data_IF_892538012497
#
_entry.id   IF_892538012497
#
_cell.length_a   1.000
_cell.length_b   1.000
_cell.length_c   1.000
_cell.angle_alpha   90.00
_cell.angle_beta   90.00
_cell.angle_gamma   90.00
#
_symmetry.space_group_name_H-M   'P 1'
#
loop_
_entity.id
_entity.type
_entity.pdbx_description
1 polymer ?
#
# COMPACT_ATOMS: atom_id res chain seq x y z
N UNK A 1 11.37 54.29 -5.78
CA UNK A 1 10.83 53.16 -6.61
C UNK A 1 11.31 51.65 -6.34
N UNK A 2 10.93 51.32 -5.07
CA UNK A 2 11.82 49.79 -4.55
C UNK A 2 10.92 48.90 -4.53
N UNK A 3 10.50 48.05 -5.33
CA UNK A 3 9.79 46.70 -5.61
C UNK A 3 10.39 45.89 -6.33
N UNK A 4 11.53 45.03 -5.80
CA UNK A 4 12.32 44.29 -6.30
C UNK A 4 12.93 43.30 -5.26
N UNK A 5 12.34 42.91 -4.26
CA UNK A 5 12.62 42.34 -2.64
C UNK A 5 11.18 41.32 -2.65
N UNK A 6 10.99 40.45 -3.17
CA UNK A 6 10.06 39.89 -3.02
C UNK A 6 9.62 38.55 -3.61
N UNK A 7 10.13 37.81 -4.36
CA UNK A 7 10.23 36.44 -5.37
C UNK A 7 10.84 35.49 -5.31
N UNK A 8 12.06 35.42 -4.13
CA UNK A 8 12.84 34.14 -3.81
C UNK A 8 12.74 33.26 -2.65
N UNK A 9 11.35 33.32 -1.65
CA UNK A 9 11.31 32.91 -0.30
C UNK A 9 10.53 31.56 -0.97
N UNK A 10 9.44 31.52 -1.93
CA UNK A 10 8.13 30.41 -1.91
C UNK A 10 9.14 29.35 -2.46
N UNK A 11 10.21 29.32 -3.05
CA UNK A 11 10.80 28.27 -3.15
C UNK A 11 11.74 26.96 -2.40
N UNK A 12 12.07 28.00 -1.37
CA UNK A 12 12.95 26.88 -0.43
C UNK A 12 12.27 26.17 0.48
N UNK A 13 10.78 26.38 0.50
CA UNK A 13 10.48 25.67 1.57
C UNK A 13 9.60 24.55 0.87
N UNK A 14 9.24 24.28 -0.73
CA UNK A 14 8.72 23.10 -1.10
C UNK A 14 9.98 22.26 -1.50
N UNK A 15 10.88 22.75 -1.12
CA UNK A 15 12.43 21.34 -1.11
C UNK A 15 12.57 20.90 0.54
N UNK A 16 12.14 21.64 1.52
CA UNK A 16 12.41 21.30 2.50
C UNK A 16 11.10 20.16 2.99
N UNK A 17 9.75 19.93 2.29
CA UNK A 17 9.05 19.07 2.42
C UNK A 17 8.91 17.81 1.06
N UNK A 18 10.18 17.63 0.57
CA UNK A 18 10.34 16.49 -0.29
C UNK A 18 11.96 15.79 0.27
N UNK A 19 12.49 16.46 1.07
CA UNK A 19 13.95 15.40 1.99
C UNK A 19 13.45 14.98 3.02
N UNK A 20 12.14 15.03 3.16
CA UNK A 20 12.09 13.93 4.51
C UNK A 20 11.46 12.85 4.49
N UNK A 21 11.30 12.26 3.12
CA UNK A 21 10.66 10.54 2.67
C UNK A 21 11.63 9.79 1.94
N UNK A 22 13.08 10.13 2.16
CA UNK A 22 13.70 9.02 2.12
C UNK A 22 14.55 7.59 3.40
N UNK A 23 13.14 7.96 3.83
CA UNK A 23 13.55 6.98 5.46
C UNK A 23 13.87 6.16 4.03
N UNK A 24 14.74 5.02 4.38
CA UNK A 24 15.18 3.57 3.52
C UNK A 24 13.62 2.59 4.09
N UNK A 25 13.21 2.74 2.91
CA UNK A 25 11.92 1.56 3.59
C UNK A 25 12.26 0.35 4.39
N UNK A 26 13.53 -0.44 4.09
CA UNK A 26 14.13 -1.37 4.75
C UNK A 26 13.83 -0.96 6.22
N UNK A 27 14.30 0.39 7.02
CA UNK A 27 14.46 1.07 8.15
C UNK A 27 12.85 1.48 8.97
N UNK A 28 12.16 0.84 8.03
CA UNK A 28 10.91 0.82 9.23
C UNK A 28 10.81 -0.06 10.26
N UNK A 29 10.59 0.26 11.39
CA UNK A 29 11.19 -0.76 12.46
C UNK A 29 9.11 -1.39 12.21
N UNK A 30 8.64 -0.55 11.66
CA UNK A 30 7.22 -1.63 11.59
C UNK A 30 7.23 -2.95 10.84
N UNK A 31 7.81 -2.42 9.40
CA UNK A 31 8.20 -3.14 8.31
C UNK A 31 9.33 -4.50 9.20
N UNK A 32 10.17 -4.36 9.64
CA UNK A 32 11.10 -5.35 10.21
C UNK A 32 10.36 -6.19 10.86
N UNK A 33 9.42 -5.79 12.05
CA UNK A 33 8.51 -6.43 12.70
C UNK A 33 7.44 -7.65 12.36
N UNK A 34 7.31 -7.58 10.80
CA UNK A 34 6.09 -8.00 10.01
C UNK A 34 7.43 -9.28 9.56
N UNK A 35 8.41 -9.24 8.80
CA UNK A 35 9.43 -9.21 7.96
C UNK A 35 9.97 -10.61 9.02
N UNK A 36 9.88 -10.20 10.59
CA UNK A 36 10.42 -10.82 11.31
C UNK A 36 9.80 -12.08 11.35
N UNK A 37 8.31 -11.83 11.85
CA UNK A 37 7.58 -12.80 12.28
C UNK A 37 6.85 -13.43 11.44
N UNK A 38 7.18 -13.61 10.07
CA UNK A 38 7.00 -14.06 8.55
C UNK A 38 8.17 -15.31 8.48
N UNK A 39 9.12 -14.75 8.64
CA UNK A 39 10.59 -15.39 8.53
C UNK A 39 10.56 -16.57 9.55
N UNK A 40 9.62 -16.34 11.02
CA UNK A 40 9.52 -17.16 12.21
C UNK A 40 8.67 -18.22 11.57
N UNK A 41 7.19 -18.16 10.76
CA UNK A 41 6.11 -18.50 10.26
C UNK A 41 5.09 -18.06 11.24
N UNK A 42 5.08 -17.42 11.99
CA UNK A 42 4.42 -16.46 12.96
C UNK A 42 3.14 -15.95 12.08
N UNK A 43 2.83 -16.35 11.58
CA UNK A 43 1.64 -15.49 10.40
C UNK A 43 0.38 -14.84 11.25
N UNK A 44 -0.21 -15.88 12.36
CA UNK A 44 -0.99 -14.44 12.95
C UNK A 44 -0.53 -13.30 13.30
N UNK A 45 0.47 -13.49 14.29
CA UNK A 45 0.98 -12.42 14.98
C UNK A 45 1.63 -11.27 13.77
N UNK A 46 1.88 -11.77 12.59
CA UNK A 46 2.55 -11.24 11.32
C UNK A 46 1.36 -10.45 10.88
N UNK A 47 0.01 -10.96 10.47
CA UNK A 47 -1.17 -10.46 10.27
C UNK A 47 -1.55 -9.34 11.24
N UNK A 48 -1.65 -9.72 12.15
CA UNK A 48 -2.01 -8.44 13.48
C UNK A 48 -1.07 -7.34 13.25
N UNK A 49 0.24 -7.61 13.14
CA UNK A 49 1.14 -6.49 13.25
C UNK A 49 1.05 -5.70 11.79
N UNK A 50 0.73 -6.13 10.68
CA UNK A 50 0.84 -5.88 9.46
C UNK A 50 -0.91 -4.87 9.49
N UNK A 51 -2.06 -5.24 10.18
CA UNK A 51 -3.44 -4.76 10.22
C UNK A 51 -3.16 -3.44 10.64
N UNK A 52 -1.55 -3.11 12.08
CA UNK A 52 -1.63 -1.82 12.31
C UNK A 52 -0.50 -0.89 11.49
N UNK A 53 -0.52 -1.50 10.48
CA UNK A 53 0.27 -0.45 9.67
C UNK A 53 -0.56 0.33 8.67
N UNK A 54 0.49 1.75 8.56
CA UNK A 54 0.04 2.66 7.50
C UNK A 54 -0.41 1.77 6.23
N UNK A 55 -0.90 1.89 5.06
CA UNK A 55 -1.43 1.83 3.88
C UNK A 55 0.10 1.57 2.90
N UNK A 56 0.94 2.61 2.90
CA UNK A 56 1.87 2.90 2.08
C UNK A 56 2.72 1.48 2.91
N UNK A 57 3.18 1.52 4.19
CA UNK A 57 4.17 0.49 4.78
C UNK A 57 3.21 -1.08 4.57
N UNK A 58 2.25 -1.52 4.49
CA UNK A 58 1.52 -2.30 4.10
C UNK A 58 1.82 -3.04 2.73
N UNK A 59 1.57 -1.66 1.98
CA UNK A 59 2.19 -2.30 0.57
C UNK A 59 3.65 -2.57 0.36
N UNK A 60 4.70 -1.62 1.09
CA UNK A 60 5.80 -1.90 1.28
C UNK A 60 6.43 -3.25 1.58
N UNK A 61 6.05 -3.46 2.40
CA UNK A 61 6.06 -5.25 3.39
C UNK A 61 5.60 -5.98 2.22
N UNK A 62 4.45 -6.02 2.12
CA UNK A 62 3.99 -7.19 0.63
C UNK A 62 5.14 -7.16 -0.61
N UNK A 63 5.87 -6.04 -0.92
CA UNK A 63 6.67 -6.01 -2.12
C UNK A 63 7.74 -6.35 -1.46
N UNK A 64 8.60 -6.35 -0.30
CA UNK A 64 9.74 -6.77 -0.06
C UNK A 64 9.59 -8.36 0.65
N UNK A 65 9.08 -9.15 1.03
CA UNK A 65 8.62 -10.64 1.33
C UNK A 65 8.78 -11.54 0.06
N UNK A 66 9.32 -12.28 0.28
CA UNK A 66 8.76 -13.31 -1.19
C UNK A 66 7.50 -13.15 -1.12
N UNK A 67 7.04 -13.53 -2.75
CA UNK A 67 5.93 -13.82 -3.00
C UNK A 67 5.23 -15.03 -2.55
N UNK A 68 5.51 -15.98 -2.06
CA UNK A 68 4.91 -17.03 -1.67
C UNK A 68 5.00 -16.86 0.16
N UNK A 69 5.47 -15.76 0.62
CA UNK A 69 5.26 -15.34 2.37
C UNK A 69 4.05 -13.83 1.80
N UNK A 70 4.23 -13.55 0.79
CA UNK A 70 2.92 -12.56 0.87
C UNK A 70 1.76 -13.24 0.11
N UNK A 71 1.41 -13.55 -0.39
CA UNK A 71 0.37 -14.97 -0.50
C UNK A 71 -0.10 -15.17 0.33
N UNK A 72 0.51 -16.12 1.37
CA UNK A 72 0.25 -16.68 2.92
C UNK A 72 -0.06 -15.53 4.03
N UNK A 73 0.67 -14.10 4.07
CA UNK A 73 0.50 -13.21 4.60
C UNK A 73 -0.99 -12.87 4.31
N UNK A 74 -1.22 -12.72 2.93
CA UNK A 74 -2.62 -12.19 2.66
C UNK A 74 -3.65 -13.06 2.50
N UNK A 75 -3.54 -14.27 2.68
CA UNK A 75 -4.74 -15.04 2.33
C UNK A 75 -5.82 -15.18 3.55
N UNK A 76 -4.21 -14.67 5.10
CA UNK A 76 -5.39 -14.44 6.23
C UNK A 76 -5.75 -12.91 6.59
N UNK A 77 -5.78 -12.10 5.56
CA UNK A 77 -6.27 -10.91 5.52
C UNK A 77 -7.84 -10.73 5.61
N UNK A 78 -8.61 -9.16 6.08
CA UNK A 78 -9.88 -9.30 5.45
C UNK A 78 -10.43 -9.30 4.06
N UNK A 79 -10.98 -9.48 3.42
CA UNK A 79 -11.32 -9.54 2.25
C UNK A 79 -11.83 -8.17 1.45
N UNK A 80 -11.92 -7.19 2.41
CA UNK A 80 -11.52 -5.85 2.38
C UNK A 80 -10.47 -5.19 2.23
N UNK A 81 -9.43 -5.59 2.92
CA UNK A 81 -8.12 -5.44 3.21
C UNK A 81 -7.56 -5.72 1.41
N UNK A 82 -7.63 -6.92 1.48
CA UNK A 82 -6.89 -7.38 0.24
C UNK A 82 -8.13 -6.59 -0.92
N UNK A 83 -8.83 -6.47 -0.94
CA UNK A 83 -9.12 -5.60 -2.54
C UNK A 83 -8.46 -3.75 -2.09
N UNK A 84 -8.37 -3.32 -1.17
CA UNK A 84 -7.75 -2.25 -0.90
C UNK A 84 -6.49 -2.27 -1.57
N UNK A 85 -5.46 -3.22 -1.36
CA UNK A 85 -3.89 -3.32 -0.96
C UNK A 85 -4.12 -3.59 -2.71
N UNK A 86 -5.08 -4.13 -3.58
CA UNK A 86 -4.76 -4.73 -4.34
C UNK A 86 -4.98 -3.65 -5.94
N UNK A 87 -5.36 -2.66 -5.08
CA UNK A 87 -5.44 -1.11 -6.34
C UNK A 87 -4.52 -0.41 -6.36
N UNK A 88 -3.11 -0.89 -5.13
CA UNK A 88 -2.09 -0.03 -5.51
C UNK A 88 -0.54 -1.19 -5.32
N UNK A 89 -0.91 -1.93 -5.22
CA UNK A 89 -0.13 -3.19 -5.34
C UNK A 89 0.66 -2.98 -6.78
N UNK A 90 1.82 -3.96 -7.10
CA UNK A 90 2.36 -4.00 -8.71
C UNK A 90 1.05 -4.74 -9.09
N UNK A 91 0.95 -4.98 -10.19
CA UNK A 91 -0.08 -6.00 -10.93
C UNK A 91 0.18 -7.22 -11.21
N UNK A 92 1.25 -7.68 -11.21
CA UNK A 92 1.83 -8.94 -10.55
C UNK A 92 1.61 -9.53 -9.54
N UNK A 93 2.04 -8.63 -8.46
CA UNK A 93 1.55 -9.50 -6.97
C UNK A 93 0.56 -8.96 -6.75
N UNK A 94 -0.44 -8.41 -7.34
CA UNK A 94 -2.15 -8.25 -6.57
C UNK A 94 -2.63 -9.34 -7.08
N UNK A 95 -2.39 -9.83 -8.79
CA UNK A 95 -2.45 -10.79 -9.23
C UNK A 95 -2.69 -12.31 -8.22
N UNK A 96 -1.18 -12.38 -8.28
CA UNK A 96 -0.39 -13.51 -7.65
C UNK A 96 -1.08 -13.95 -6.04
N UNK A 97 -1.55 -12.63 -5.06
CA UNK A 97 -2.66 -12.78 -4.03
C UNK A 97 -3.85 -13.19 -4.38
N UNK A 98 -4.12 -12.77 -5.13
CA UNK A 98 -5.68 -12.79 -5.48
C UNK A 98 -6.11 -14.17 -6.14
N UNK A 99 -4.93 -14.89 -6.89
CA UNK A 99 -5.38 -16.10 -7.53
C UNK A 99 -5.25 -16.96 -6.63
N UNK A 100 -4.72 -16.50 -5.67
CA UNK A 100 -4.26 -18.04 -4.72
C UNK A 100 -4.73 -17.94 -3.54
N UNK A 101 -5.89 -16.79 -3.62
CA UNK A 101 -6.84 -16.80 -2.65
C UNK A 101 -8.10 -18.13 -2.74
N UNK A 102 -8.93 -18.55 -1.44
CA UNK A 102 -9.82 -19.24 -1.82
C UNK A 102 -11.23 -18.48 -2.83
N UNK A 103 -11.58 -19.08 -3.58
CA UNK A 103 -12.76 -19.13 -4.48
C UNK A 103 -13.55 -18.37 -3.62
N UNK A 104 -14.45 -18.48 -2.39
CA UNK A 104 -15.47 -17.32 -2.17
C UNK A 104 -14.69 -16.39 -1.62
N UNK A 105 -13.39 -16.35 -1.43
CA UNK A 105 -12.44 -14.70 -0.93
C UNK A 105 -12.46 -14.21 -2.21
N UNK A 106 -11.63 -14.53 -3.50
CA UNK A 106 -11.82 -14.14 -4.11
C UNK A 106 -12.96 -13.52 -5.04
N UNK A 107 -13.53 -14.06 -5.12
CA UNK A 107 -14.93 -13.54 -5.73
C UNK A 107 -15.30 -12.17 -4.81
N UNK A 108 -15.75 -12.27 -3.69
CA UNK A 108 -15.96 -11.27 -2.50
C UNK A 108 -14.62 -10.21 -3.23
N UNK A 109 -13.32 -10.13 -3.18
CA UNK A 109 -12.90 -9.23 -3.77
C UNK A 109 -13.10 -8.53 -4.88
N UNK A 110 -13.18 -9.36 -6.24
CA UNK A 110 -13.69 -9.09 -7.01
C UNK A 110 -15.35 -8.19 -7.25
N UNK A 111 -15.87 -8.67 -6.50
CA UNK A 111 -17.22 -7.79 -6.31
C UNK A 111 -16.77 -6.39 -5.64
N UNK A 112 -15.97 -6.38 -4.58
CA UNK A 112 -15.69 -4.95 -3.74
C UNK A 112 -15.24 -4.40 -4.89
N UNK A 113 -13.84 -5.25 -5.71
CA UNK A 113 -13.36 -3.90 -6.81
C UNK A 113 -14.48 -3.31 -7.97
N UNK A 114 -15.23 -4.48 -8.33
CA UNK A 114 -15.87 -3.86 -9.59
C UNK A 114 -17.32 -3.26 -8.72
N UNK A 115 -17.65 -2.57 -7.63
CA UNK A 115 -18.41 -2.14 -6.81
C UNK A 115 -17.61 -0.51 -7.21
N UNK A 116 -16.03 -0.55 -6.46
CA UNK A 116 -15.37 0.74 -6.77
C UNK A 116 -14.86 1.08 -7.81
N UNK A 117 -15.12 0.67 -8.74
CA UNK A 117 -14.94 0.87 -10.10
C UNK A 117 -15.95 1.74 -10.79
N UNK A 118 -17.71 0.96 -10.35
CA UNK A 118 -18.64 1.79 -10.71
C UNK A 118 -19.28 3.06 -10.03
N UNK A 119 -18.29 3.65 -8.65
CA UNK A 119 -18.77 4.22 -8.01
C UNK A 119 -18.10 6.20 -8.77
N UNK A 120 -19.36 7.10 -8.81
CA UNK A 120 -19.45 7.85 -9.68
C UNK A 120 -18.09 8.97 -9.19
N UNK A 121 -17.44 8.81 -7.71
CA UNK A 121 -16.60 9.13 -7.06
C UNK A 121 -15.36 9.28 -7.19
N UNK A 122 -14.98 7.95 -7.91
CA UNK A 122 -13.64 7.14 -8.31
C UNK A 122 -13.45 8.08 -9.61
N UNK A 123 -14.46 7.57 -10.38
CA UNK A 123 -14.26 8.23 -11.85
C UNK A 123 -14.38 9.67 -12.46
N UNK A 124 -13.79 10.66 -11.23
CA UNK A 124 -14.28 11.85 -10.87
C UNK A 124 -12.26 12.60 -10.72
N UNK A 125 -12.18 11.53 -9.75
CA UNK A 125 -10.60 11.45 -9.49
C UNK A 125 -9.59 10.84 -10.27
N UNK A 126 -10.02 9.96 -11.36
CA UNK A 126 -9.40 9.83 -12.97
C UNK A 126 -9.39 10.88 -13.62
N UNK A 127 -10.24 11.43 -13.75
CA UNK A 127 -10.09 12.37 -14.79
C UNK A 127 -9.95 13.75 -14.42
N UNK A 128 -8.85 14.26 -13.45
CA UNK A 128 -7.82 15.30 -12.87
C UNK A 128 -6.79 14.62 -12.56
N UNK A 129 -6.11 13.30 -13.49
CA UNK A 129 -4.66 12.79 -13.51
C UNK A 129 -4.48 12.61 -15.19
N UNK A 130 -5.07 12.75 -15.74
CA UNK A 130 -4.68 12.62 -16.93
C UNK A 130 -4.59 14.14 -17.71
#
# INVERSE_FOLDING_TARGET
MTEMMTKANDHFETSRNQAIHWIDERQDPALQTVDRAVRQGHYQTARTRFLKLAESSQIGVLQHIPQQDAVRLAGGLPTYTVARLFERLPRHLGRAIVQSLPEGKRQGVVVILNHRRHDPRNLQRRQLQG
#
